data_IF_843653341040
#
_entry.id   IF_843653341040
#
_cell.length_a   1.000
_cell.length_b   1.000
_cell.length_c   1.000
_cell.angle_alpha   90.00
_cell.angle_beta   90.00
_cell.angle_gamma   90.00
#
_symmetry.space_group_name_H-M   'P 1'
#
loop_
_entity.id
_entity.type
_entity.pdbx_description
1 polymer ?
#
# COMPACT_ATOMS: atom_id res chain seq x y z
N UNK A 1 9.68 -0.21 -21.31
CA UNK A 1 9.31 0.47 -22.75
C UNK A 1 8.90 -1.04 -23.70
N UNK A 2 7.90 -0.76 -23.99
CA UNK A 2 7.50 -1.33 -25.27
C UNK A 2 6.87 -0.78 -25.97
N UNK A 3 6.84 -0.94 -27.34
CA UNK A 3 5.86 -0.03 -28.44
C UNK A 3 4.85 -0.74 -28.26
N UNK A 4 3.53 -0.47 -28.57
CA UNK A 4 2.33 -0.98 -28.35
C UNK A 4 1.71 -1.53 -29.91
N UNK A 5 2.57 -0.86 -30.91
CA UNK A 5 2.34 -1.12 -31.82
C UNK A 5 2.77 -2.50 -32.23
N UNK A 6 4.56 -2.30 -32.38
CA UNK A 6 5.29 -3.73 -32.91
C UNK A 6 5.73 -4.20 -31.63
N UNK A 7 5.77 -4.24 -30.37
CA UNK A 7 6.17 -4.62 -29.17
C UNK A 7 7.84 -4.20 -29.23
N UNK A 8 8.48 -4.05 -30.09
CA UNK A 8 9.65 -3.40 -30.31
C UNK A 8 9.94 -2.47 -28.81
N UNK A 9 11.20 -2.95 -28.29
CA UNK A 9 11.63 -1.89 -26.82
C UNK A 9 12.38 -0.92 -27.01
N UNK A 10 11.45 -0.03 -26.47
CA UNK A 10 12.29 1.17 -26.74
C UNK A 10 13.05 1.52 -25.53
N UNK A 11 12.94 1.05 -24.52
CA UNK A 11 13.76 1.64 -23.64
C UNK A 11 13.73 0.10 -22.23
N UNK A 12 14.96 -0.23 -21.91
CA UNK A 12 15.15 -0.99 -20.37
C UNK A 12 16.24 0.09 -19.67
N UNK A 13 15.30 0.20 -18.66
CA UNK A 13 16.27 0.64 -16.83
C UNK A 13 16.74 -0.29 -16.45
N UNK A 14 18.07 0.06 -16.34
CA UNK A 14 18.08 -1.04 -15.32
C UNK A 14 18.34 -0.10 -13.86
N UNK A 15 17.84 -1.13 -12.40
CA UNK A 15 17.62 -0.09 -11.23
C UNK A 15 18.61 -0.63 -10.31
N UNK A 16 19.09 -1.83 -10.34
CA UNK A 16 19.76 -2.51 -9.77
C UNK A 16 20.83 -3.58 -9.67
N UNK A 17 21.40 -4.02 -9.41
CA UNK A 17 22.75 -4.86 -9.97
C UNK A 17 22.96 -6.25 -8.73
N UNK A 18 21.38 -6.19 -7.91
CA UNK A 18 21.30 -7.57 -7.12
C UNK A 18 21.16 -9.05 -7.85
N UNK A 19 21.81 -9.42 -7.83
CA UNK A 19 21.32 -11.14 -8.38
C UNK A 19 19.89 -11.36 -7.78
N UNK A 20 19.25 -11.69 -8.35
CA UNK A 20 17.80 -12.59 -8.50
C UNK A 20 16.76 -11.45 -8.19
N UNK A 21 16.73 -10.05 -8.13
CA UNK A 21 16.11 -9.20 -8.18
C UNK A 21 15.05 -9.14 -9.23
N UNK A 22 14.15 -8.86 -9.10
CA UNK A 22 13.00 -8.85 -9.98
C UNK A 22 11.91 -7.54 -9.88
N UNK A 23 12.18 -6.72 -11.03
CA UNK A 23 10.90 -5.43 -10.74
C UNK A 23 9.50 -6.07 -10.45
N UNK A 24 8.57 -4.99 -9.58
CA UNK A 24 7.17 -5.30 -9.52
C UNK A 24 5.94 -4.59 -10.55
N UNK A 25 5.03 -4.68 -10.21
CA UNK A 25 3.92 -4.27 -11.22
C UNK A 25 4.00 -2.33 -10.62
N UNK A 26 4.04 -1.48 -11.78
CA UNK A 26 4.08 0.05 -11.66
C UNK A 26 2.72 0.44 -11.62
N UNK A 27 3.12 1.87 -10.84
CA UNK A 27 2.25 2.57 -10.93
C UNK A 27 2.74 4.01 -11.97
N UNK A 28 1.94 4.26 -12.72
CA UNK A 28 1.74 5.52 -13.38
C UNK A 28 1.07 6.99 -13.19
N UNK A 29 1.97 7.81 -13.26
CA UNK A 29 1.69 9.34 -12.70
C UNK A 29 1.17 10.21 -14.19
N UNK A 30 0.43 10.57 -14.56
CA UNK A 30 0.32 11.20 -15.70
C UNK A 30 0.26 12.84 -15.96
N UNK A 31 0.65 13.73 -16.27
CA UNK A 31 0.66 15.27 -16.12
C UNK A 31 -1.00 15.36 -16.81
N UNK A 32 -1.96 16.02 -15.74
CA UNK A 32 -3.62 15.95 -16.60
C UNK A 32 -3.27 17.14 -17.76
N UNK A 33 -2.60 17.71 -17.70
CA UNK A 33 -2.70 18.37 -18.66
C UNK A 33 -2.37 18.42 -20.59
N UNK A 34 -1.09 17.37 -20.01
CA UNK A 34 -0.30 17.19 -21.50
C UNK A 34 -0.80 15.65 -21.55
N UNK A 35 -1.39 14.59 -20.48
CA UNK A 35 -1.28 13.64 -21.12
C UNK A 35 -0.37 12.75 -20.85
N UNK A 36 0.78 13.40 -20.85
CA UNK A 36 2.28 12.77 -20.97
C UNK A 36 2.39 12.12 -19.58
N UNK A 37 3.71 10.94 -19.18
CA UNK A 37 4.36 10.42 -18.14
C UNK A 37 5.07 11.13 -17.22
N UNK A 38 4.20 11.85 -16.17
CA UNK A 38 5.26 12.86 -15.10
C UNK A 38 6.14 11.76 -14.32
N UNK A 39 5.47 10.43 -13.75
CA UNK A 39 6.59 9.82 -12.89
C UNK A 39 5.87 8.07 -13.29
N UNK A 40 6.81 7.35 -12.63
CA UNK A 40 6.67 6.09 -12.99
C UNK A 40 6.83 5.91 -11.65
N UNK A 41 6.49 4.54 -10.59
CA UNK A 41 6.91 4.11 -9.55
C UNK A 41 6.88 2.08 -9.40
N UNK A 42 7.31 1.68 -9.10
CA UNK A 42 7.50 0.90 -8.85
C UNK A 42 8.03 -0.28 -7.52
N UNK A 43 7.76 -1.18 -7.35
CA UNK A 43 8.69 -1.91 -6.43
C UNK A 43 9.74 -2.92 -6.66
N UNK A 44 10.63 -3.48 -5.75
CA UNK A 44 11.17 -4.50 -6.44
C UNK A 44 10.97 -5.94 -5.21
N UNK A 45 11.70 -7.01 -5.38
CA UNK A 45 12.08 -8.34 -4.55
C UNK A 45 12.68 -7.82 -3.69
N UNK A 46 13.55 -7.67 -3.78
CA UNK A 46 14.21 -6.58 -2.64
C UNK A 46 13.67 -5.69 -1.35
N UNK A 47 12.79 -5.19 -1.83
CA UNK A 47 11.41 -4.50 -1.10
C UNK A 47 12.15 -2.90 -1.08
N UNK A 48 12.87 -2.64 -1.81
CA UNK A 48 12.81 -1.08 -2.77
C UNK A 48 12.04 -0.59 -3.43
N UNK A 49 11.68 0.51 -3.22
CA UNK A 49 10.67 1.31 -3.99
C UNK A 49 11.32 2.44 -4.97
N UNK A 50 10.64 2.42 -6.44
CA UNK A 50 11.66 2.96 -7.20
C UNK A 50 10.62 4.18 -7.78
N UNK A 51 11.27 5.40 -7.91
CA UNK A 51 10.59 6.13 -8.82
C UNK A 51 11.50 6.39 -10.20
N UNK A 52 10.91 6.84 -11.41
CA UNK A 52 11.26 7.03 -12.40
C UNK A 52 10.75 8.78 -12.90
N UNK A 53 11.72 9.91 -13.38
CA UNK A 53 10.74 10.72 -14.21
C UNK A 53 10.38 10.93 -15.29
N UNK A 54 9.37 11.29 -16.08
CA UNK A 54 9.04 11.52 -16.91
C UNK A 54 9.57 12.22 -18.10
N UNK A 55 9.93 13.34 -17.86
CA UNK A 55 11.35 13.82 -18.82
C UNK A 55 12.30 13.26 -19.37
N UNK A 56 13.07 11.93 -18.56
CA UNK A 56 14.20 11.23 -18.41
C UNK A 56 13.30 9.70 -19.35
N UNK A 57 11.94 9.76 -18.89
CA UNK A 57 11.64 8.33 -20.01
C UNK A 57 11.38 9.05 -21.94
N UNK A 58 11.16 10.36 -21.92
CA UNK A 58 11.19 10.46 -23.51
C UNK A 58 12.38 10.77 -23.93
N UNK A 59 13.48 10.59 -23.07
CA UNK A 59 14.94 10.90 -23.82
C UNK A 59 15.08 9.67 -24.53
N UNK A 60 16.48 10.01 -25.91
CA UNK A 60 16.84 8.96 -26.60
C UNK A 60 17.82 8.50 -26.61
N UNK A 61 18.31 9.53 -25.28
CA UNK A 61 20.43 9.69 -25.30
C UNK A 61 20.53 8.35 -24.36
N UNK A 62 19.69 7.89 -24.03
CA UNK A 62 20.04 6.41 -22.55
C UNK A 62 20.52 5.53 -22.98
N UNK A 63 21.78 5.25 -23.98
CA UNK A 63 22.17 4.09 -24.51
C UNK A 63 23.41 3.77 -23.52
N UNK A 64 23.19 3.79 -22.07
CA UNK A 64 24.65 3.40 -21.34
C UNK A 64 23.81 2.74 -20.22
N UNK A 65 24.04 1.45 -19.71
CA UNK A 65 23.38 0.60 -18.59
C UNK A 65 24.12 1.62 -17.26
N UNK A 66 23.33 1.49 -16.17
CA UNK A 66 23.78 1.99 -14.57
C UNK A 66 24.35 0.99 -14.43
N UNK A 67 25.48 1.08 -13.50
CA UNK A 67 26.53 0.28 -12.06
C UNK A 67 26.13 0.15 -11.21
N UNK A 68 25.74 -1.20 -10.85
CA UNK A 68 25.97 -1.25 -8.59
C UNK A 68 27.08 -0.55 -8.01
N UNK A 69 26.04 0.30 -7.45
CA UNK A 69 27.18 0.30 -6.08
C UNK A 69 28.05 2.11 -6.42
N UNK A 70 27.45 2.91 -7.55
CA UNK A 70 27.77 4.46 -7.71
C UNK A 70 27.06 4.91 -6.64
N UNK A 71 28.43 5.90 -5.47
CA UNK A 71 27.77 6.74 -4.45
C UNK A 71 27.74 8.02 -5.20
N UNK A 72 26.65 8.36 -5.65
CA UNK A 72 26.48 9.76 -6.95
C UNK A 72 27.03 10.96 -6.29
N UNK A 73 28.31 10.90 -7.32
CA UNK A 73 28.96 12.39 -8.00
C UNK A 73 28.85 12.63 -8.77
N UNK A 74 28.33 13.01 -9.38
CA UNK A 74 28.78 13.78 -10.98
C UNK A 74 29.40 14.97 -11.22
N UNK A 75 30.73 14.96 -11.17
CA UNK A 75 32.08 16.04 -10.68
C UNK A 75 31.60 16.92 -12.32
N UNK A 76 30.62 17.01 -13.25
CA UNK A 76 31.13 17.48 -14.52
C UNK A 76 29.63 18.51 -14.35
N UNK A 77 28.38 18.28 -14.32
CA UNK A 77 27.38 19.31 -14.15
C UNK A 77 26.02 18.64 -13.27
N UNK A 78 26.21 18.16 -12.10
CA UNK A 78 25.39 18.30 -11.01
C UNK A 78 23.66 16.91 -11.63
N UNK A 79 24.33 16.32 -12.35
CA UNK A 79 23.13 15.71 -12.79
C UNK A 79 22.40 14.71 -12.25
N UNK A 80 21.48 14.35 -11.47
CA UNK A 80 20.79 12.95 -10.61
C UNK A 80 20.28 11.86 -12.00
N UNK A 81 20.49 10.69 -11.72
CA UNK A 81 20.21 9.45 -12.06
C UNK A 81 19.10 9.50 -12.31
N UNK A 82 18.47 8.79 -13.83
CA UNK A 82 17.13 8.52 -14.39
C UNK A 82 16.14 7.73 -13.47
N UNK A 83 16.46 7.20 -12.54
CA UNK A 83 15.52 6.55 -11.06
C UNK A 83 16.49 7.05 -10.15
N UNK A 84 15.28 7.43 -9.10
CA UNK A 84 15.86 7.66 -7.66
C UNK A 84 15.27 6.05 -7.05
N UNK A 85 16.41 5.67 -6.10
CA UNK A 85 15.59 4.90 -4.79
C UNK A 85 14.84 6.20 -3.85
N UNK A 86 13.53 5.98 -3.83
CA UNK A 86 12.23 6.51 -3.00
C UNK A 86 11.94 6.05 -1.96
N UNK A 87 12.45 4.87 -1.77
CA UNK A 87 12.25 3.88 0.09
C UNK A 87 13.43 2.74 -0.10
N UNK A 88 14.28 2.65 0.81
CA UNK A 88 15.54 1.39 1.17
C UNK A 88 14.99 0.33 2.06
N UNK A 89 14.95 -0.20 1.99
CA UNK A 89 14.35 -1.12 3.55
C UNK A 89 16.08 -1.66 4.05
N UNK A 90 15.65 -1.55 5.30
CA UNK A 90 17.19 -1.94 6.42
C UNK A 90 18.20 -3.02 5.95
N UNK A 91 17.26 -4.31 5.11
CA UNK A 91 18.28 -5.32 4.88
C UNK A 91 18.30 -5.17 3.41
N UNK A 92 17.94 -4.06 3.13
CA UNK A 92 18.89 -4.07 1.43
C UNK A 92 20.19 -4.00 0.82
N UNK A 93 20.95 -3.38 1.86
CA UNK A 93 22.08 -3.58 1.83
C UNK A 93 22.95 -5.07 1.72
N UNK A 94 22.65 -5.88 2.41
CA UNK A 94 22.68 -6.96 3.26
C UNK A 94 22.55 -8.41 2.93
N UNK A 95 21.50 -8.62 2.18
CA UNK A 95 20.31 -9.26 2.21
C UNK A 95 21.20 -9.35 0.27
N UNK A 96 21.17 -11.23 0.28
CA UNK A 96 21.80 -11.65 -1.03
C UNK A 96 21.54 -12.65 -1.42
N UNK A 97 21.21 -13.15 -2.62
CA UNK A 97 20.77 -15.19 -2.96
C UNK A 97 22.18 -15.67 -2.53
N UNK A 98 21.59 -16.37 -1.50
CA UNK A 98 19.77 -17.10 -1.83
C UNK A 98 19.32 -16.88 -0.39
N UNK A 99 19.55 -15.87 0.29
CA UNK A 99 18.25 -15.56 1.59
C UNK A 99 17.19 -14.75 1.07
N UNK A 100 16.15 -14.98 1.18
CA UNK A 100 14.99 -14.18 0.80
C UNK A 100 15.36 -12.84 1.52
N UNK A 101 14.63 -12.02 0.97
CA UNK A 101 14.66 -10.70 1.72
C UNK A 101 13.45 -10.39 2.30
N UNK A 102 13.57 -9.49 3.05
CA UNK A 102 12.81 -9.65 4.85
C UNK A 102 11.67 -8.55 4.23
N UNK A 103 11.35 -7.66 3.23
CA UNK A 103 10.67 -7.07 2.73
C UNK A 103 9.71 -6.88 1.72
N UNK A 104 9.66 -8.07 0.68
CA UNK A 104 9.51 -8.00 -0.65
C UNK A 104 8.45 -7.08 -1.20
N UNK A 105 8.61 -6.43 -2.19
CA UNK A 105 7.35 -5.56 -2.42
C UNK A 105 6.68 -5.72 -3.71
N UNK A 106 5.48 -7.06 -3.84
CA UNK A 106 5.19 -7.60 -4.51
C UNK A 106 3.95 -7.31 -5.54
N UNK A 107 3.21 -6.19 -4.51
CA UNK A 107 1.78 -5.41 -4.88
C UNK A 107 2.43 -4.29 -5.66
N UNK A 108 1.76 -3.77 -6.79
CA UNK A 108 1.60 -2.85 -7.39
C UNK A 108 1.64 -1.82 -6.49
N UNK A 109 1.97 -0.30 -6.49
CA UNK A 109 2.26 0.88 -5.71
C UNK A 109 0.70 1.64 -6.19
N UNK A 110 0.19 2.18 -5.20
CA UNK A 110 -0.95 2.97 -5.24
C UNK A 110 -0.19 4.88 -5.19
N UNK A 111 -0.81 5.64 -6.63
CA UNK A 111 -0.31 7.22 -5.93
C UNK A 111 -1.98 7.73 -5.74
N UNK A 112 -1.81 9.08 -4.92
CA UNK A 112 -2.85 9.58 -4.83
C UNK A 112 -2.15 10.76 -4.86
N UNK A 113 -2.92 12.05 -4.89
CA UNK A 113 -2.70 13.77 -4.85
C UNK A 113 -2.85 14.07 -3.63
N UNK A 114 -1.43 14.30 -3.02
CA UNK A 114 -1.42 15.47 -2.04
C UNK A 114 -2.27 16.27 -1.75
N UNK A 115 -1.98 17.78 -0.47
CA UNK A 115 -2.49 18.97 -0.41
C UNK A 115 -1.53 19.94 -1.44
N UNK A 116 -0.63 20.03 -1.49
CA UNK A 116 0.50 20.97 -2.22
C UNK A 116 0.60 20.51 -3.76
N UNK A 117 0.70 21.84 -4.29
CA UNK A 117 0.92 21.62 -5.80
C UNK A 117 2.41 21.00 -5.49
N UNK A 118 2.51 19.46 -6.42
CA UNK A 118 3.41 18.43 -6.87
C UNK A 118 4.00 18.02 -5.64
N UNK A 119 2.55 18.18 -4.39
CA UNK A 119 3.06 17.19 -3.46
C UNK A 119 2.22 15.08 -3.68
N UNK A 120 2.40 14.15 -3.60
CA UNK A 120 2.29 12.96 -4.36
C UNK A 120 2.26 11.79 -2.88
N UNK A 121 1.57 11.13 -2.92
CA UNK A 121 1.61 9.93 -1.67
C UNK A 121 1.54 8.59 -2.36
N UNK A 122 2.20 7.71 -2.08
CA UNK A 122 2.72 6.67 -2.78
C UNK A 122 2.23 5.61 -1.72
N UNK A 123 1.40 4.65 -2.09
CA UNK A 123 1.00 3.43 -0.93
C UNK A 123 1.86 2.26 -1.34
N UNK A 124 2.14 1.59 -0.65
CA UNK A 124 2.77 0.01 -0.99
C UNK A 124 2.44 -0.68 -0.02
N UNK A 125 2.46 -2.16 0.11
CA UNK A 125 3.14 -3.13 0.84
C UNK A 125 3.72 -3.93 0.38
N UNK A 126 4.48 -4.67 1.77
CA UNK A 126 5.56 -5.83 2.16
C UNK A 126 4.64 -7.16 2.04
N UNK A 127 5.45 -8.34 1.45
CA UNK A 127 5.19 -9.67 1.64
C UNK A 127 5.36 -10.38 0.86
N UNK A 128 5.51 -11.88 0.16
CA UNK A 128 5.44 -12.60 -0.66
C UNK A 128 4.30 -13.60 -0.37
N UNK A 129 3.80 -14.17 -1.66
CA UNK A 129 2.72 -15.20 -1.19
C UNK A 129 3.34 -16.35 -0.78
N UNK A 130 4.67 -17.07 -1.28
CA UNK A 130 5.35 -18.52 -0.99
C UNK A 130 6.15 -18.03 0.33
N UNK A 131 6.08 -17.22 0.85
CA UNK A 131 7.27 -16.64 1.78
C UNK A 131 6.03 -17.51 3.40
N UNK A 132 7.12 -18.37 4.40
CA UNK A 132 6.11 -18.51 5.56
C UNK A 132 7.01 -18.57 6.72
N UNK A 133 7.28 -17.96 7.20
CA UNK A 133 8.45 -18.37 8.35
C UNK A 133 8.00 -17.83 9.89
N UNK A 134 7.73 -19.00 10.82
CA UNK A 134 7.66 -18.46 12.13
C UNK A 134 8.41 -17.39 12.69
N UNK A 135 10.21 -16.89 12.38
CA UNK A 135 11.35 -16.01 12.47
C UNK A 135 11.02 -14.82 11.70
N UNK A 136 10.21 -15.30 10.15
CA UNK A 136 10.04 -14.00 9.44
C UNK A 136 9.55 -12.35 9.64
N UNK A 137 10.51 -11.49 9.28
CA UNK A 137 9.88 -9.90 10.32
C UNK A 137 8.73 -9.83 9.88
N UNK A 138 7.86 -8.68 10.69
CA UNK A 138 6.31 -8.49 10.45
C UNK A 138 6.49 -7.65 9.54
N UNK A 139 5.63 -7.82 8.15
CA UNK A 139 5.45 -7.26 6.97
C UNK A 139 5.14 -5.73 7.96
N UNK A 140 4.90 -4.53 6.18
CA UNK A 140 4.48 -3.15 6.69
C UNK A 140 3.72 -3.04 5.61
N UNK A 141 2.70 -1.99 5.49
CA UNK A 141 2.06 -1.14 4.83
C UNK A 141 2.26 0.06 4.90
N UNK A 142 2.91 0.53 4.05
CA UNK A 142 3.86 2.28 3.80
C UNK A 142 2.87 3.17 3.04
N UNK A 143 3.33 4.50 3.53
CA UNK A 143 2.51 5.95 2.86
C UNK A 143 3.52 6.38 2.61
N UNK A 144 4.31 6.58 1.53
CA UNK A 144 5.45 7.55 1.49
C UNK A 144 4.56 9.29 0.72
N UNK A 145 5.35 10.40 1.28
CA UNK A 145 5.52 11.43 0.54
C UNK A 145 6.27 11.68 -0.64
N UNK A 146 6.29 11.94 -1.80
CA UNK A 146 6.97 12.49 -3.18
C UNK A 146 6.88 13.50 -2.98
N UNK A 147 8.11 14.47 -2.38
CA UNK A 147 8.71 15.79 -3.20
C UNK A 147 9.71 15.62 -3.33
N UNK A 148 9.73 16.46 -4.82
CA UNK A 148 11.20 17.32 -5.09
C UNK A 148 11.95 17.56 -3.84
N UNK A 149 12.05 18.22 -3.46
CA UNK A 149 12.35 18.67 -1.94
C UNK A 149 13.01 18.53 -0.66
N UNK A 150 12.43 16.18 -0.85
CA UNK A 150 12.62 15.76 0.46
C UNK A 150 13.78 14.53 0.14
N UNK A 151 14.68 14.63 1.02
CA UNK A 151 15.92 13.76 1.12
C UNK A 151 15.51 12.35 0.65
N UNK A 152 15.87 11.50 -0.27
CA UNK A 152 15.74 10.20 -0.37
C UNK A 152 17.16 9.27 -0.61
N UNK A 153 17.11 8.33 -0.42
CA UNK A 153 15.96 7.44 -0.08
C UNK A 153 15.63 7.63 1.46
N UNK A 154 13.46 7.35 1.40
CA UNK A 154 13.39 7.41 2.58
C UNK A 154 13.96 5.53 3.44
N UNK A 155 14.12 5.49 4.78
CA UNK A 155 14.23 4.54 5.38
C UNK A 155 13.40 4.21 6.31
N UNK A 156 13.67 3.44 7.10
CA UNK A 156 11.91 2.99 8.22
C UNK A 156 12.41 3.62 9.60
N UNK A 157 13.70 4.81 9.68
CA UNK A 157 13.63 5.69 10.73
C UNK A 157 13.56 6.94 10.24
N UNK A 158 12.80 7.27 9.08
CA UNK A 158 12.46 8.25 8.58
C UNK A 158 11.12 8.77 8.60
N UNK A 159 10.37 7.30 9.14
CA UNK A 159 8.99 7.29 9.08
C UNK A 159 8.67 7.01 10.14
N UNK A 160 7.07 7.78 10.39
CA UNK A 160 6.66 7.63 11.55
C UNK A 160 5.63 6.67 11.65
N UNK A 161 6.10 5.75 12.92
CA UNK A 161 4.98 4.62 13.41
C UNK A 161 3.88 4.53 13.56
N UNK A 162 2.80 4.56 12.77
CA UNK A 162 1.62 4.00 12.66
C UNK A 162 0.85 3.08 13.14
N UNK A 163 1.67 2.47 13.58
CA UNK A 163 1.58 0.67 14.17
C UNK A 163 0.28 0.62 15.31
N UNK A 164 1.00 1.77 16.33
CA UNK A 164 -0.06 1.61 17.39
C UNK A 164 -0.93 2.67 17.17
N UNK A 165 -2.36 2.79 18.48
CA UNK A 165 -3.13 3.61 18.74
C UNK A 165 -2.48 5.00 18.99
N UNK A 166 -1.68 4.93 19.35
CA UNK A 166 -0.62 6.40 20.39
C UNK A 166 0.04 7.48 19.76
N UNK A 167 0.53 6.48 17.93
CA UNK A 167 0.46 7.65 16.61
C UNK A 167 0.05 8.03 16.29
N UNK A 168 0.17 9.49 16.46
CA UNK A 168 -0.13 10.87 16.00
C UNK A 168 0.63 11.27 14.62
N UNK A 169 0.28 11.15 13.73
CA UNK A 169 1.11 11.78 12.10
C UNK A 169 0.06 12.64 12.41
N UNK A 170 0.11 13.74 12.37
CA UNK A 170 -0.71 15.36 12.88
C UNK A 170 0.13 16.03 11.08
N UNK A 171 1.78 16.18 11.47
CA UNK A 171 2.39 16.52 10.68
C UNK A 171 2.32 16.06 9.01
N UNK A 172 1.40 15.08 9.17
CA UNK A 172 1.29 14.21 8.01
C UNK A 172 2.48 13.37 7.38
N UNK A 173 3.25 13.32 7.61
CA UNK A 173 4.65 13.01 7.49
C UNK A 173 4.56 11.24 6.51
N UNK A 174 5.60 11.08 6.00
CA UNK A 174 5.63 9.47 5.54
C UNK A 174 5.36 8.75 6.93
N UNK A 175 4.55 7.50 6.41
CA UNK A 175 4.77 6.77 7.66
C UNK A 175 4.28 5.15 7.26
N UNK A 176 4.17 4.31 7.89
CA UNK A 176 3.88 2.74 7.92
C UNK A 176 3.34 2.36 8.88
N UNK A 177 2.14 1.09 8.81
CA UNK A 177 1.84 0.17 9.63
C UNK A 177 2.47 -1.16 9.37
N UNK A 178 3.07 -1.88 10.64
CA UNK A 178 3.48 -3.04 11.19
C UNK A 178 2.55 -4.06 11.05
N UNK A 179 2.13 -4.93 10.27
CA UNK A 179 1.29 -5.49 10.09
C UNK A 179 1.25 -6.89 10.94
N UNK A 180 0.34 -7.53 11.55
CA UNK A 180 0.31 -8.98 11.87
C UNK A 180 0.39 -8.68 12.91
N UNK A 181 0.39 -7.47 14.31
CA UNK A 181 0.94 -7.32 15.46
C UNK A 181 -0.71 -7.41 15.94
N UNK A 182 -0.33 -7.93 16.96
CA UNK A 182 -1.65 -8.51 18.28
C UNK A 182 -1.95 -6.96 19.01
N UNK A 183 -0.97 -5.99 18.72
CA UNK A 183 -1.68 -4.62 19.19
C UNK A 183 -2.06 -3.72 18.61
N UNK A 184 -2.95 -3.91 17.48
CA UNK A 184 -4.03 -3.28 17.07
C UNK A 184 -5.13 -3.44 18.42
N UNK A 185 -5.08 -4.63 19.69
CA UNK A 185 -5.67 -4.74 20.64
C UNK A 185 -5.55 -3.65 21.46
N UNK A 186 -4.25 -2.68 21.54
CA UNK A 186 -3.67 -1.33 22.51
C UNK A 186 -4.81 -0.29 22.02
N UNK A 187 -5.87 -0.38 21.08
CA UNK A 187 -6.96 0.34 20.94
C UNK A 187 -7.65 0.45 21.71
N UNK A 188 -7.96 0.04 22.77
CA UNK A 188 -8.86 -0.23 24.07
C UNK A 188 -10.18 -1.20 23.43
N UNK A 189 -10.32 -1.71 22.47
CA UNK A 189 -11.29 -2.69 21.53
C UNK A 189 -10.64 -3.19 20.61
N UNK A 190 -11.64 -4.33 20.67
CA UNK A 190 -10.89 -6.09 19.89
C UNK A 190 -10.26 -5.82 18.65
N UNK A 191 -9.70 -6.60 18.02
CA UNK A 191 -9.52 -7.34 16.88
C UNK A 191 -10.84 -8.04 16.21
N UNK A 192 -11.45 -7.72 15.48
CA UNK A 192 -12.67 -8.40 15.42
C UNK A 192 -12.24 -9.33 13.79
N UNK A 193 -12.48 -11.05 14.40
CA UNK A 193 -12.63 -11.95 13.49
C UNK A 193 -13.31 -12.12 12.36
N UNK A 194 -14.56 -11.18 12.76
CA UNK A 194 -15.89 -11.40 11.76
C UNK A 194 -17.13 -10.45 11.85
N UNK A 195 -17.43 -10.09 11.00
CA UNK A 195 -18.36 -8.65 10.98
C UNK A 195 -19.33 -9.70 11.37
N UNK A 196 -20.22 -10.11 11.87
CA UNK A 196 -21.71 -11.15 12.06
C UNK A 196 -21.42 -12.07 12.58
N UNK A 197 -20.04 -12.66 12.86
CA UNK A 197 -20.61 -13.76 13.72
C UNK A 197 -20.18 -14.31 15.54
N UNK A 198 -21.84 -14.54 15.55
CA UNK A 198 -22.22 -14.91 17.25
C UNK A 198 -21.58 -16.09 17.51
N UNK A 199 -20.52 -16.65 17.03
CA UNK A 199 -19.82 -18.23 17.87
C UNK A 199 -18.45 -17.73 17.91
N UNK A 200 -18.70 -17.39 19.69
CA UNK A 200 -18.02 -18.41 20.08
C UNK A 200 -16.15 -17.91 19.99
N UNK A 201 -15.73 -17.18 20.46
CA UNK A 201 -13.76 -17.48 21.17
C UNK A 201 -13.19 -17.08 20.27
N UNK A 202 -12.93 -17.12 19.43
CA UNK A 202 -11.97 -16.89 18.21
C UNK A 202 -11.32 -15.21 18.53
N UNK A 203 -10.21 -15.37 19.51
CA UNK A 203 -9.12 -14.03 18.98
C UNK A 203 -8.29 -14.64 18.58
N UNK A 204 -8.47 -14.91 17.16
CA UNK A 204 -6.67 -15.33 16.35
C UNK A 204 -6.15 -14.41 16.75
N UNK A 205 -4.89 -14.03 17.08
CA UNK A 205 -4.15 -13.58 17.32
C UNK A 205 -3.42 -13.43 15.60
N UNK A 206 -3.28 -11.71 15.51
CA UNK A 206 -2.57 -11.67 13.93
C UNK A 206 -1.48 -12.41 14.12
N UNK A 207 -1.07 -12.98 12.73
CA UNK A 207 0.31 -13.79 12.79
C UNK A 207 1.15 -12.38 12.28
N UNK A 208 2.73 -12.84 12.32
CA UNK A 208 3.44 -11.76 12.04
C UNK A 208 3.91 -11.84 10.32
N UNK A 209 3.14 -13.22 9.75
CA UNK A 209 3.67 -13.36 8.22
C UNK A 209 1.99 -12.66 7.24
N UNK A 210 1.25 -11.78 8.06
CA UNK A 210 0.27 -10.94 7.05
C UNK A 210 0.86 -10.45 6.66
N UNK A 211 0.26 -9.77 5.36
CA UNK A 211 1.33 -9.60 4.15
C UNK A 211 0.77 -8.84 3.12
N UNK A 212 0.72 -7.75 2.11
CA UNK A 212 0.09 -7.17 1.58
C UNK A 212 -0.05 -7.56 -0.22
N UNK A 213 -0.89 -8.25 -0.71
CA UNK A 213 -0.47 -8.83 -2.20
C UNK A 213 -1.03 -8.43 -3.39
N UNK A 214 -2.04 -6.87 -3.10
CA UNK A 214 -2.66 -6.51 -3.75
C UNK A 214 -2.81 -4.67 -3.88
N UNK A 215 -2.71 -3.86 -4.63
CA UNK A 215 -2.50 -2.63 -4.48
C UNK A 215 -3.95 -2.12 -3.71
N UNK A 216 -3.62 -0.83 -2.97
CA UNK A 216 -3.99 -0.35 -2.02
C UNK A 216 -5.01 0.63 -3.00
N UNK A 217 -6.39 1.01 -3.17
CA UNK A 217 -7.40 2.02 -3.48
C UNK A 217 -7.54 3.47 -2.08
N UNK A 218 -6.87 4.21 -3.27
CA UNK A 218 -7.30 5.75 -2.26
C UNK A 218 -8.64 6.44 -2.64
N UNK A 219 -9.53 6.67 -1.42
CA UNK A 219 -10.71 7.43 -2.17
C UNK A 219 -11.57 7.87 -0.50
N UNK A 220 -11.87 9.35 -1.14
CA UNK A 220 -12.79 9.91 -0.05
C UNK A 220 -11.81 10.33 1.69
N UNK A 221 -10.33 10.90 1.35
CA UNK A 221 -9.65 11.25 2.27
C UNK A 221 -8.91 9.50 3.35
N UNK A 222 -8.85 8.39 2.65
CA UNK A 222 -8.95 7.07 3.34
C UNK A 222 -8.10 6.17 2.23
N UNK A 223 -6.82 5.69 2.70
CA UNK A 223 -6.34 4.71 2.27
C UNK A 223 -7.12 3.29 2.20
N UNK A 224 -7.62 2.15 1.62
CA UNK A 224 -7.99 1.23 2.04
C UNK A 224 -7.15 -0.09 0.99
N UNK A 225 -6.82 -0.98 1.64
CA UNK A 225 -5.93 -2.38 1.29
C UNK A 225 -6.39 -3.10 1.98
N UNK A 226 -6.01 -4.54 1.41
CA UNK A 226 -6.50 -5.66 1.72
C UNK A 226 -5.20 -6.80 2.13
N UNK A 227 -5.03 -7.27 2.91
CA UNK A 227 -3.75 -8.38 4.09
C UNK A 227 -4.60 -9.56 3.62
N UNK A 228 -3.49 -10.55 3.23
CA UNK A 228 -3.63 -12.13 3.65
C UNK A 228 -2.33 -12.76 4.61
N UNK A 229 -3.06 -13.55 5.49
CA UNK A 229 -2.11 -14.36 6.84
C UNK A 229 -2.33 -15.53 6.56
N UNK A 230 -1.43 -16.11 6.13
CA UNK A 230 -1.37 -17.84 5.81
C UNK A 230 -1.62 -18.30 7.68
N UNK A 231 -2.30 -19.55 7.58
CA UNK A 231 -2.54 -20.41 8.69
C UNK A 231 -0.97 -20.87 9.27
N UNK A 232 -0.54 -21.76 7.98
CA UNK A 232 0.46 -22.67 8.48
C UNK A 232 1.75 -22.76 7.07
N UNK A 233 0.98 -22.92 6.09
CA UNK A 233 1.94 -22.65 4.71
C UNK A 233 1.29 -21.73 3.78
N UNK A 234 1.67 -21.44 2.64
CA UNK A 234 1.78 -20.64 1.62
C UNK A 234 0.50 -20.77 0.88
N UNK A 235 0.20 -22.03 0.90
CA UNK A 235 -1.18 -22.86 0.01
C UNK A 235 -2.14 -23.36 1.08
N UNK A 236 -2.24 -23.19 2.18
CA UNK A 236 -3.02 -24.01 3.29
C UNK A 236 -4.25 -23.30 3.76
N UNK A 237 -4.35 -22.07 2.68
CA UNK A 237 -5.51 -21.25 2.97
C UNK A 237 -5.11 -19.78 3.71
N UNK A 238 -5.66 -19.20 4.73
CA UNK A 238 -5.22 -17.77 6.00
C UNK A 238 -6.67 -17.25 5.66
N UNK A 239 -6.25 -16.02 6.60
CA UNK A 239 -7.43 -14.76 6.90
C UNK A 239 -7.25 -13.70 6.07
N UNK A 240 -8.31 -13.06 5.90
CA UNK A 240 -7.99 -12.06 4.79
C UNK A 240 -8.52 -10.74 5.52
N UNK A 241 -7.72 -9.51 5.50
CA UNK A 241 -8.30 -8.12 6.57
C UNK A 241 -8.49 -6.92 5.47
N UNK A 242 -9.92 -6.22 5.70
CA UNK A 242 -9.65 -4.70 4.93
C UNK A 242 -9.33 -4.09 5.92
N UNK A 243 -8.33 -3.59 6.09
CA UNK A 243 -7.96 -1.97 6.39
C UNK A 243 -8.19 -0.93 5.82
N UNK A 244 -8.35 -0.24 6.62
CA UNK A 244 -9.23 1.78 6.23
C UNK A 244 -8.51 2.59 7.19
N UNK A 245 -7.29 3.73 6.52
CA UNK A 245 -6.98 4.17 7.06
C UNK A 245 -6.63 5.87 6.70
N UNK A 246 -6.31 6.52 7.28
CA UNK A 246 -6.50 8.37 6.86
C UNK A 246 -5.14 8.43 6.01
N UNK A 247 -5.56 8.97 4.45
CA UNK A 247 -4.49 8.54 3.26
C UNK A 247 -3.29 9.85 4.21
N UNK A 248 -3.03 11.00 4.30
CA UNK A 248 -1.91 11.57 4.91
C UNK A 248 -1.08 11.30 6.25
N UNK A 249 -1.98 10.40 7.65
CA UNK A 249 -1.20 10.19 8.67
C UNK A 249 -1.31 8.92 9.12
N UNK A 250 -1.91 8.08 7.96
CA UNK A 250 -2.06 6.87 8.35
C UNK A 250 -2.69 6.37 9.65
N UNK A 251 -3.34 6.92 10.46
CA UNK A 251 -4.56 7.14 11.70
C UNK A 251 -5.40 5.95 10.90
N UNK A 252 -6.28 5.60 12.10
CA UNK A 252 -7.19 4.94 11.57
C UNK A 252 -8.81 6.46 12.17
N UNK A 253 -10.04 6.14 11.94
CA UNK A 253 -10.70 6.74 12.14
C UNK A 253 -12.04 6.38 12.75
N UNK A 254 -12.22 6.86 14.06
CA UNK A 254 -13.04 6.20 14.15
C UNK A 254 -15.05 6.29 13.98
N UNK A 255 -15.68 5.41 13.93
CA UNK A 255 -16.72 5.18 13.69
C UNK A 255 -16.98 4.99 12.14
N UNK A 256 -15.37 4.78 11.58
CA UNK A 256 -15.46 4.50 9.58
C UNK A 256 -16.29 2.87 9.14
N UNK A 257 -16.09 1.92 9.55
CA UNK A 257 -16.96 1.09 10.00
C UNK A 257 -17.72 0.72 10.92
N UNK A 258 -18.99 0.55 10.09
CA UNK A 258 -20.54 -0.24 10.62
C UNK A 258 -20.22 -1.37 10.71
N UNK A 259 -21.47 -1.00 12.12
CA UNK A 259 -22.35 -2.51 12.52
C UNK A 259 -20.90 -3.81 12.94
N UNK A 260 -19.85 -2.96 13.50
CA UNK A 260 -19.08 -3.62 14.23
C UNK A 260 -19.52 -3.40 15.37
N UNK A 261 -19.72 -5.09 16.05
CA UNK A 261 -19.61 -5.91 17.66
C UNK A 261 -18.43 -6.66 18.14
N UNK A 262 -18.51 -6.67 19.49
CA UNK A 262 -17.69 -7.69 19.88
C UNK A 262 -18.38 -9.09 20.28
N UNK A 263 -17.63 -10.17 20.75
CA UNK A 263 -18.82 -11.35 21.30
C UNK A 263 -19.62 -11.02 22.11
N UNK A 264 -19.30 -10.24 22.75
CA UNK A 264 -20.57 -9.47 23.98
C UNK A 264 -21.18 -8.55 23.51
N UNK A 265 -21.59 -8.20 21.97
CA UNK A 265 -22.17 -7.09 21.29
C UNK A 265 -22.44 -5.73 21.71
N UNK A 266 -20.75 -5.77 21.86
CA UNK A 266 -20.40 -4.02 22.07
C UNK A 266 -20.34 -3.62 21.07
N UNK A 267 -20.78 -2.43 20.61
CA UNK A 267 -20.48 -1.59 19.23
C UNK A 267 -19.06 -1.68 19.70
N UNK A 268 -18.34 -1.62 18.58
CA UNK A 268 -17.04 -1.00 18.53
C UNK A 268 -16.98 -0.23 17.51
N UNK A 269 -16.10 1.49 17.42
CA UNK A 269 -16.31 2.89 17.13
C UNK A 269 -14.44 2.28 16.53
N UNK A 270 -13.73 2.01 17.33
CA UNK A 270 -12.30 2.00 16.90
C UNK A 270 -11.37 1.58 16.52
N UNK A 271 -11.90 0.84 15.14
CA UNK A 271 -11.41 -0.51 14.29
C UNK A 271 -10.32 0.23 13.50
N UNK A 272 -8.96 -0.42 12.45
CA UNK A 272 -8.77 -0.23 11.73
C UNK A 272 -8.58 -1.04 10.67
N UNK A 273 -9.01 -2.39 10.92
CA UNK A 273 -9.08 -3.29 10.43
C UNK A 273 -10.41 -3.98 10.46
N UNK A 274 -10.81 -4.88 9.78
CA UNK A 274 -11.95 -6.08 10.21
C UNK A 274 -11.44 -7.42 8.99
N UNK A 275 -12.00 -8.35 9.43
CA UNK A 275 -11.42 -9.50 8.95
C UNK A 275 -12.89 -10.22 7.96
N UNK A 276 -12.33 -10.80 7.13
CA UNK A 276 -13.25 -11.23 6.09
C UNK A 276 -13.79 -12.15 6.12
N UNK A 277 -14.77 -12.79 5.87
CA UNK A 277 -15.36 -14.11 6.44
C UNK A 277 -14.87 -14.98 5.55
N UNK A 278 -14.44 -15.05 4.59
CA UNK A 278 -14.09 -15.89 3.28
C UNK A 278 -12.42 -15.62 3.35
N UNK A 279 -12.00 -17.02 3.64
CA UNK A 279 -10.34 -16.98 3.88
C UNK A 279 -9.43 -16.83 2.38
N UNK A 280 -8.08 -17.22 2.61
CA UNK A 280 -7.43 -17.31 1.11
C UNK A 280 -6.40 -15.08 0.88
N UNK A 281 -6.37 -15.36 -0.60
CA UNK A 281 -5.81 -14.15 -1.01
C UNK A 281 -6.81 -12.96 -1.22
N UNK A 282 -6.96 -11.98 -0.47
CA UNK A 282 -8.02 -10.97 -0.78
C UNK A 282 -7.67 -9.90 -2.29
N UNK A 283 -8.57 -10.10 -3.31
CA UNK A 283 -8.69 -9.08 -4.18
C UNK A 283 -8.34 -7.49 -3.79
N UNK A 284 -8.22 -6.78 -4.76
CA UNK A 284 -7.80 -5.03 -5.10
C UNK A 284 -9.56 -4.91 -4.59
N UNK A 285 -9.37 -4.11 -2.79
CA UNK A 285 -10.04 -3.54 -2.93
C UNK A 285 -10.96 -2.59 -3.94
N UNK A 286 -12.25 -2.48 -3.70
CA UNK A 286 -13.06 -1.87 -4.35
C UNK A 286 -14.13 -1.07 -3.67
N UNK A 287 -14.67 0.25 -3.98
CA UNK A 287 -14.93 1.18 -3.19
C UNK A 287 -16.51 1.26 -4.01
N UNK A 288 -17.58 1.26 -3.57
CA UNK A 288 -19.13 1.63 -4.21
C UNK A 288 -19.63 2.88 -2.90
N UNK A 289 -19.76 3.54 -4.04
CA UNK A 289 -20.23 4.86 -3.07
C UNK A 289 -21.71 4.45 -4.27
N UNK A 290 -23.01 4.57 -3.31
CA UNK A 290 -24.54 4.30 -4.22
C UNK A 290 -25.54 5.25 -3.42
N UNK A 291 -26.32 5.46 -3.66
CA UNK A 291 -27.55 6.45 -3.41
C UNK A 291 -28.33 4.97 -2.63
N UNK A 292 -28.51 5.37 -0.95
CA UNK A 292 -30.08 4.62 -0.85
C UNK A 292 -31.02 5.55 -1.14
N UNK A 293 -32.35 4.48 -1.46
CA UNK A 293 -33.50 5.37 -1.46
C UNK A 293 -34.32 6.63 -0.59
N UNK A 294 -33.55 7.14 0.26
CA UNK A 294 -33.32 8.40 0.86
C UNK A 294 -32.09 9.22 0.70
N UNK A 295 -31.05 9.59 0.02
CA UNK A 295 -30.31 9.65 -0.62
C UNK A 295 -28.84 9.56 0.57
N UNK A 296 -28.81 8.50 0.94
CA UNK A 296 -27.62 8.15 1.92
C UNK A 296 -26.76 7.65 0.98
N UNK A 297 -25.10 8.53 0.82
CA UNK A 297 -24.41 7.66 0.67
C UNK A 297 -24.12 6.23 1.15
N UNK A 298 -23.72 5.16 0.46
CA UNK A 298 -23.57 3.63 1.07
C UNK A 298 -21.75 3.91 0.51
N UNK A 299 -21.49 3.21 1.05
CA UNK A 299 -19.57 3.09 0.84
C UNK A 299 -19.23 1.54 1.27
N UNK A 300 -18.99 1.02 0.33
CA UNK A 300 -18.89 -0.54 0.64
C UNK A 300 -17.19 -0.80 0.06
N UNK A 301 -15.83 -1.21 1.04
CA UNK A 301 -15.00 -1.90 0.95
C UNK A 301 -16.10 -3.87 0.08
N UNK A 302 -15.60 -3.95 -1.07
CA UNK A 302 -15.94 -5.06 -1.60
C UNK A 302 -14.21 -5.51 -2.44
N UNK A 303 -14.32 -7.50 -1.88
CA UNK A 303 -13.13 -8.21 -2.27
C UNK A 303 -14.07 -9.12 -2.43
N UNK A 304 -12.91 -9.74 -3.27
CA UNK A 304 -13.22 -11.76 -3.54
C UNK A 304 -11.80 -12.40 -3.00
N UNK A 305 -12.71 -13.36 -2.12
CA UNK A 305 -11.26 -14.37 -2.15
C UNK A 305 -11.44 -15.16 -2.79
N UNK A 306 -10.55 -15.84 -2.80
CA UNK A 306 -9.84 -17.23 -3.49
C UNK A 306 -11.56 -18.44 -3.73
N UNK A 307 -12.03 -18.11 -2.49
CA UNK A 307 -13.80 -18.91 -2.79
C UNK A 307 -14.42 -18.46 -3.45
N UNK A 308 -14.54 -16.77 -4.53
CA UNK A 308 -15.16 -16.70 -5.12
C UNK A 308 -16.79 -16.06 -4.55
N UNK A 309 -16.53 -15.61 -3.23
CA UNK A 309 -17.86 -15.31 -2.59
C UNK A 309 -17.42 -13.42 -2.83
N UNK A 310 -18.37 -12.70 -2.58
CA UNK A 310 -17.93 -11.47 -2.80
C UNK A 310 -18.53 -10.75 -1.11
N UNK A 311 -17.73 -10.42 -0.64
CA UNK A 311 -17.63 -9.77 0.46
C UNK A 311 -17.79 -8.31 1.17
N UNK A 312 -19.20 -7.78 1.83
CA UNK A 312 -19.23 -6.36 1.32
C UNK A 312 -19.11 -5.88 3.11
N UNK A 313 -18.03 -5.11 3.21
CA UNK A 313 -17.53 -4.17 4.56
C UNK A 313 -18.10 -2.68 4.21
N UNK A 314 -19.16 -2.45 5.53
CA UNK A 314 -19.88 -1.81 5.37
C UNK A 314 -19.31 -0.19 5.59
N UNK A 315 -19.23 0.88 5.25
CA UNK A 315 -18.15 1.94 5.42
C UNK A 315 -19.19 3.25 5.78
N UNK A 316 -19.04 4.18 7.37
CA UNK A 316 -19.94 5.13 7.69
C UNK A 316 -19.70 6.41 6.40
N UNK A 317 -21.03 6.67 5.79
CA UNK A 317 -20.65 7.89 4.60
C UNK A 317 -20.61 9.25 5.35
N UNK A 318 -20.97 9.28 6.68
CA UNK A 318 -20.75 10.77 6.93
C UNK A 318 -19.33 10.39 7.40
N UNK A 319 -18.50 9.99 7.62
CA UNK A 319 -17.30 9.65 6.97
C UNK A 319 -16.25 10.56 6.21
N UNK A 320 -16.98 10.07 4.82
CA UNK A 320 -16.65 10.61 3.63
C UNK A 320 -17.16 12.41 3.68
N UNK A 321 -18.47 12.68 3.87
CA UNK A 321 -19.20 13.70 3.67
C UNK A 321 -18.28 15.57 3.87
N UNK A 322 -16.99 15.09 4.77
CA UNK A 322 -16.43 16.10 5.07
C UNK A 322 -15.36 16.14 4.39
N UNK A 323 -15.10 14.95 3.40
CA UNK A 323 -13.89 14.66 2.72
C UNK A 323 -13.72 14.92 0.96
N UNK A 324 -15.07 15.07 0.70
CA UNK A 324 -15.30 14.67 -0.69
C UNK A 324 -16.64 16.36 -1.34
N UNK A 325 -15.02 17.28 -2.18
CA UNK A 325 -16.12 17.94 -2.89
C UNK A 325 -16.23 17.14 -4.21
N UNK A 326 -17.30 16.35 -4.05
CA UNK A 326 -18.02 15.09 -4.87
C UNK A 326 -18.01 15.77 -6.76
N UNK A 327 -18.04 17.30 -6.60
CA UNK A 327 -18.15 17.71 -7.84
C UNK A 327 -17.54 17.84 -8.47
N UNK A 328 -15.91 17.62 -8.21
CA UNK A 328 -14.50 17.09 -9.13
C UNK A 328 -14.59 15.80 -9.54
N UNK A 329 -15.02 15.24 -8.97
CA UNK A 329 -14.68 13.77 -9.12
C UNK A 329 -15.41 13.00 -10.64
N UNK A 330 -16.43 14.16 -11.29
CA UNK A 330 -17.19 13.46 -12.74
C UNK A 330 -15.84 14.32 -13.22
N UNK A 331 -15.01 13.61 -14.51
CA UNK A 331 -14.35 13.11 -15.30
C UNK A 331 -14.62 14.65 -16.43
N UNK A 332 -14.16 15.29 -16.77
CA UNK A 332 -14.28 16.13 -18.10
C UNK A 332 -13.90 15.40 -18.62
N UNK A 333 -14.66 14.64 -19.47
CA UNK A 333 -14.57 14.36 -20.66
C UNK A 333 -14.67 15.07 -21.78
#
# INVERSE_FOLDING_TARGET
MIDLADGTILKQLKVSDKVGNALTDLAVLRNATTGEIEKVYFGDYYGALWRVLGDRIGRTDASAPLADGDTLSDTTSGGTLPCDLLYKPTDYATTSVPDDPDYPVVAQPRIAKGVSNNEYWVYFGSGDYDEYDASYPYQSFFGLKDKLSTAVPYEFSDLTNMTFSTGSNSAGDSWYIQLGQNADSSLGQANIDFINNTSTGATTAKNRNERVMKRAEVYGGFVFFTTYEPLDTPCGGGKSRFYAVDYRSGAFQSNLFLNLEDSSGNSLNDVRSVELETGGVPSQPMIMEGQSGSGTAVASGVTTSSSGGIEKVELNPQAFSTALDILLWREKR
#
